data_IF_682308647683
#
_entry.id   IF_682308647683
#
_cell.length_a   1.000
_cell.length_b   1.000
_cell.length_c   1.000
_cell.angle_alpha   90.00
_cell.angle_beta   90.00
_cell.angle_gamma   90.00
#
_symmetry.space_group_name_H-M   'P 1'
#
loop_
_entity.id
_entity.type
_entity.pdbx_description
1 polymer ?
#
# COMPACT_ATOMS: atom_id res chain seq x y z
N UNK A 1 12.39 3.48 23.22
CA UNK A 1 12.40 2.15 23.34
C UNK A 1 10.51 1.92 23.64
N UNK A 2 9.86 1.12 22.59
CA UNK A 2 8.89 1.12 22.95
C UNK A 2 8.76 -0.32 23.78
N UNK A 3 7.26 -0.56 24.41
CA UNK A 3 6.93 -1.84 25.50
C UNK A 3 6.62 -2.78 24.29
N UNK A 4 6.55 -4.00 24.84
CA UNK A 4 6.26 -4.94 24.23
C UNK A 4 4.80 -4.92 23.91
N UNK A 5 3.61 -4.28 24.56
CA UNK A 5 2.45 -4.29 24.51
C UNK A 5 2.52 -3.44 23.21
N UNK A 6 2.95 -1.79 23.02
CA UNK A 6 3.08 -1.14 22.34
C UNK A 6 3.26 -1.74 20.67
N UNK A 7 4.32 -2.74 20.60
CA UNK A 7 5.05 -3.57 19.29
C UNK A 7 3.65 -4.86 18.95
N UNK A 8 2.92 -4.99 20.30
CA UNK A 8 2.20 -6.22 19.82
C UNK A 8 0.55 -5.78 19.32
N UNK A 9 0.83 -4.16 19.73
CA UNK A 9 -0.79 -3.77 19.06
C UNK A 9 -0.38 -3.25 17.44
N UNK A 10 0.82 -3.42 16.92
CA UNK A 10 1.02 -3.00 15.81
C UNK A 10 1.25 -4.31 14.49
N UNK A 11 0.41 -5.73 15.28
CA UNK A 11 0.48 -6.33 14.36
C UNK A 11 -0.95 -6.55 14.20
N UNK A 12 -1.46 -6.37 12.95
CA UNK A 12 -2.88 -6.52 12.57
C UNK A 12 -3.50 -7.56 11.57
N UNK A 13 -3.73 -8.68 12.22
CA UNK A 13 -4.64 -10.05 11.46
C UNK A 13 -5.32 -9.62 10.67
N UNK A 14 -5.35 -10.18 9.25
CA UNK A 14 -6.65 -10.26 8.74
C UNK A 14 -8.06 -10.96 9.05
N UNK A 15 -7.96 -11.38 9.85
CA UNK A 15 -9.25 -12.25 10.03
C UNK A 15 -9.48 -11.26 11.22
N UNK A 16 -8.80 -9.69 12.50
CA UNK A 16 -9.47 -9.18 12.71
C UNK A 16 -9.95 -8.12 12.18
N UNK A 17 -9.63 -7.49 11.12
CA UNK A 17 -10.01 -6.24 10.02
C UNK A 17 -11.73 -6.16 10.57
N UNK A 18 -12.43 -4.91 10.85
CA UNK A 18 -13.04 -4.40 10.61
C UNK A 18 -13.30 -3.55 9.71
N UNK A 19 -14.31 -3.33 9.07
CA UNK A 19 -14.99 -2.66 7.57
C UNK A 19 -15.98 -2.01 7.97
N UNK A 20 -16.61 -0.92 7.27
CA UNK A 20 -17.66 -0.23 6.93
C UNK A 20 -18.35 -0.55 5.81
N UNK A 21 -19.56 -0.68 5.62
CA UNK A 21 -19.96 -0.49 4.13
C UNK A 21 -21.09 0.42 4.10
N UNK A 22 -20.83 1.30 4.42
CA UNK A 22 -21.64 2.82 4.46
C UNK A 22 -19.85 4.04 4.34
N UNK A 23 -18.74 3.56 3.90
CA UNK A 23 -17.73 4.57 3.99
C UNK A 23 -17.71 5.57 2.90
N UNK A 24 -18.63 5.69 1.86
CA UNK A 24 -18.62 6.36 1.17
C UNK A 24 -20.02 6.40 0.09
N UNK A 25 -20.36 7.48 -0.37
CA UNK A 25 -21.33 7.95 -0.70
C UNK A 25 -22.53 7.18 -1.70
N UNK A 26 -21.94 6.06 -2.69
CA UNK A 26 -21.83 4.78 -3.30
C UNK A 26 -22.62 3.54 -2.47
N UNK A 27 -22.74 3.53 -1.24
CA UNK A 27 -23.33 2.75 -0.70
C UNK A 27 -24.60 2.26 -0.77
N UNK A 28 -25.56 3.15 -1.43
CA UNK A 28 -26.90 2.85 -2.05
C UNK A 28 -27.04 2.55 -3.76
N UNK A 29 -25.93 2.85 -4.18
CA UNK A 29 -26.12 3.11 -5.80
C UNK A 29 -26.35 1.55 -5.84
N UNK A 30 -27.46 0.81 -6.68
CA UNK A 30 -27.33 -0.34 -7.91
C UNK A 30 -25.98 -0.46 -8.19
N UNK A 31 -25.66 -1.93 -8.31
CA UNK A 31 -23.80 -2.09 -8.52
C UNK A 31 -22.70 -1.76 -8.18
N UNK A 32 -23.04 -0.85 -6.99
CA UNK A 32 -21.93 -0.34 -6.34
C UNK A 32 -21.55 -1.40 -4.83
N UNK A 33 -23.18 -1.48 -4.26
CA UNK A 33 -23.51 -2.23 -3.41
C UNK A 33 -23.57 -3.96 -3.13
N UNK A 34 -23.05 -4.46 -2.73
CA UNK A 34 -22.65 -4.37 -1.17
C UNK A 34 -20.63 -4.42 -1.65
N UNK A 35 -20.01 -3.39 -0.28
CA UNK A 35 -18.79 -2.82 -0.50
C UNK A 35 -17.86 -2.96 0.80
N UNK A 36 -17.09 -3.75 1.20
CA UNK A 36 -16.29 -3.63 2.28
C UNK A 36 -14.95 -2.58 1.83
N UNK A 37 -15.09 -1.73 2.92
CA UNK A 37 -14.69 -0.56 2.95
C UNK A 37 -13.37 -0.96 4.53
N UNK A 38 -11.91 -1.38 4.64
CA UNK A 38 -11.22 -1.49 5.43
C UNK A 38 -10.39 -0.06 5.71
N UNK A 39 -9.78 0.33 6.96
CA UNK A 39 -9.16 1.59 7.19
C UNK A 39 -7.74 0.58 8.02
N UNK A 40 -6.74 0.69 7.76
CA UNK A 40 -5.66 -0.15 8.72
C UNK A 40 -4.79 0.66 9.06
N UNK A 41 -4.14 1.85 8.33
CA UNK A 41 -3.74 2.74 8.32
C UNK A 41 -3.98 3.84 8.02
N UNK A 42 -4.46 5.05 9.49
CA UNK A 42 -5.40 6.00 9.20
C UNK A 42 -6.48 5.71 8.70
N UNK A 43 -7.52 7.04 8.34
CA UNK A 43 -9.25 6.90 8.05
C UNK A 43 -9.01 6.80 6.70
N UNK A 44 -8.21 7.34 6.12
CA UNK A 44 -8.34 7.38 4.56
C UNK A 44 -9.19 8.59 4.52
N UNK A 45 -9.93 8.75 2.87
CA UNK A 45 -10.59 9.34 2.40
C UNK A 45 -12.65 8.72 3.20
N UNK A 46 -12.59 8.34 3.96
CA UNK A 46 -14.24 7.39 4.04
C UNK A 46 -14.53 9.28 4.97
N UNK A 47 -15.88 8.81 4.04
CA UNK A 47 -17.01 10.25 4.55
C UNK A 47 -17.63 9.44 5.92
N UNK A 48 -17.57 8.27 6.55
CA UNK A 48 -17.92 7.44 7.27
C UNK A 48 -17.51 8.49 9.04
N UNK A 49 -17.24 8.79 10.04
CA UNK A 49 -17.00 9.53 10.69
C UNK A 49 -16.98 8.24 11.55
N UNK A 50 -17.86 7.27 11.36
CA UNK A 50 -17.34 5.62 12.50
C UNK A 50 -17.10 4.97 11.88
N UNK A 51 -16.10 5.17 10.54
CA UNK A 51 -14.79 4.04 10.03
C UNK A 51 -14.34 3.63 10.66
N UNK A 52 -14.02 2.25 10.89
CA UNK A 52 -13.05 1.33 11.77
C UNK A 52 -11.69 1.73 11.55
N UNK A 53 -11.15 1.92 12.25
CA UNK A 53 -9.49 1.87 11.85
C UNK A 53 -8.62 1.42 12.80
N UNK A 54 -7.56 -0.11 12.35
CA UNK A 54 -6.92 -0.41 13.41
C UNK A 54 -5.50 0.39 13.62
N UNK A 55 -5.08 1.16 12.94
CA UNK A 55 -3.95 1.82 13.38
C UNK A 55 -3.84 3.50 13.06
N UNK A 56 -4.11 4.29 14.15
CA UNK A 56 -4.30 5.98 13.85
C UNK A 56 -3.39 6.44 13.97
N UNK A 57 -1.77 5.72 13.95
CA UNK A 57 -0.75 6.41 14.00
C UNK A 57 -0.13 6.86 12.51
N UNK A 58 0.13 8.36 13.10
CA UNK A 58 0.72 8.86 11.51
C UNK A 58 1.99 7.64 10.91
N UNK A 59 1.97 7.72 9.53
CA UNK A 59 2.87 6.76 9.04
C UNK A 59 3.56 7.67 7.67
N UNK A 60 3.13 8.59 7.46
CA UNK A 60 3.26 9.51 6.24
C UNK A 60 2.42 9.09 4.90
N UNK A 61 2.08 8.11 4.82
CA UNK A 61 1.08 7.73 4.08
C UNK A 61 -0.29 6.94 4.86
N UNK A 62 -1.19 6.54 4.19
CA UNK A 62 -2.35 5.75 4.40
C UNK A 62 -3.09 4.19 4.03
N UNK A 63 -3.00 2.91 4.19
CA UNK A 63 -3.31 2.20 3.91
C UNK A 63 -4.67 1.71 4.35
N UNK A 64 -5.46 1.56 3.32
CA UNK A 64 -6.85 0.72 3.41
C UNK A 64 -6.89 -0.35 2.63
N UNK A 65 -8.28 -0.76 2.68
CA UNK A 65 -8.29 -2.16 1.72
C UNK A 65 -9.74 -2.03 1.51
N UNK A 66 -10.00 -2.82 0.23
CA UNK A 66 -11.59 -2.57 -0.24
C UNK A 66 -11.82 -4.26 -0.64
N UNK A 67 -13.40 -4.80 -0.10
CA UNK A 67 -13.33 -6.40 -0.83
C UNK A 67 -15.25 -6.33 -1.04
N UNK A 68 -14.80 -6.70 -2.86
CA UNK A 68 -16.03 -6.24 -3.38
C UNK A 68 -16.55 -8.07 -4.25
N UNK A 69 -17.86 -7.67 -4.24
CA UNK A 69 -18.67 -9.27 -4.85
C UNK A 69 -18.00 -9.09 -6.42
N UNK A 70 -18.35 -10.16 -7.26
CA UNK A 70 -18.50 -10.21 -8.63
C UNK A 70 -19.14 -9.20 -8.73
N UNK A 71 -18.71 -8.35 -9.94
CA UNK A 71 -19.71 -7.60 -10.99
C UNK A 71 -19.69 -6.17 -10.15
N UNK A 72 -19.84 -5.81 -8.79
CA UNK A 72 -19.56 -4.71 -8.02
C UNK A 72 -18.27 -3.66 -8.19
N UNK A 73 -18.88 -3.04 -8.55
CA UNK A 73 -18.00 -1.45 -9.03
C UNK A 73 -17.65 -0.28 -7.95
N UNK A 74 -16.51 -0.03 -8.14
CA UNK A 74 -16.25 1.87 -7.04
C UNK A 74 -16.08 2.25 -8.50
N UNK A 75 -17.08 3.64 -8.39
CA UNK A 75 -17.73 4.59 -8.79
C UNK A 75 -16.51 5.33 -9.75
N UNK A 76 -16.80 6.19 -10.29
CA UNK A 76 -15.59 7.25 -10.92
C UNK A 76 -15.12 8.38 -9.73
N UNK A 77 -14.24 8.45 -9.55
CA UNK A 77 -13.72 9.32 -8.22
C UNK A 77 -12.56 10.00 -8.68
N UNK A 78 -12.02 10.99 -7.80
CA UNK A 78 -10.43 11.51 -7.78
C UNK A 78 -9.85 11.48 -6.26
N UNK A 79 -8.82 11.61 -6.39
CA UNK A 79 -7.97 11.65 -4.67
C UNK A 79 -6.78 13.77 -5.17
N UNK A 80 -6.66 13.98 -4.24
CA UNK A 80 -5.90 14.95 -4.22
C UNK A 80 -4.53 14.34 -3.84
N UNK A 81 -4.20 13.14 -3.48
CA UNK A 81 -3.22 12.50 -3.50
C UNK A 81 -2.84 11.01 -3.73
N UNK A 82 -1.56 10.69 -4.31
CA UNK A 82 -1.19 9.45 -5.17
C UNK A 82 -2.21 8.51 -4.48
N UNK A 83 -2.87 7.37 -5.43
CA UNK A 83 -3.46 6.15 -5.34
C UNK A 83 -2.53 5.42 -5.52
N UNK A 84 -2.43 3.87 -4.94
CA UNK A 84 -2.04 2.55 -5.55
C UNK A 84 -2.47 1.41 -5.12
N UNK A 85 -3.08 0.92 -6.04
CA UNK A 85 -4.13 -0.84 -5.40
C UNK A 85 -3.27 -1.64 -5.63
N UNK A 86 -3.35 -2.47 -4.84
CA UNK A 86 -2.45 -3.75 -4.53
C UNK A 86 -3.28 -5.05 -4.74
N UNK A 87 -3.47 -5.69 -5.54
CA UNK A 87 -4.42 -6.52 -5.81
C UNK A 87 -3.78 -8.02 -5.33
N UNK A 88 -4.30 -8.66 -4.61
CA UNK A 88 -4.02 -10.10 -3.40
C UNK A 88 -5.18 -10.74 -3.79
N UNK A 89 -6.51 -10.33 -4.31
CA UNK A 89 -7.08 -11.34 -4.54
C UNK A 89 -8.17 -10.92 -5.94
N UNK A 90 -8.54 -11.22 -6.72
CA UNK A 90 -9.12 -10.87 -7.96
C UNK A 90 -9.18 -11.40 -8.98
N UNK A 91 -9.72 -11.16 -10.31
CA UNK A 91 -9.02 -10.02 -10.85
C UNK A 91 -10.31 -8.70 -11.15
N UNK A 92 -9.30 -7.56 -11.30
CA UNK A 92 -10.33 -6.12 -11.29
C UNK A 92 -9.86 -5.71 -12.73
N UNK A 93 -10.97 -5.24 -12.92
CA UNK A 93 -10.67 -3.94 -14.02
C UNK A 93 -10.77 -2.98 -13.56
N UNK A 94 -9.77 -2.26 -13.43
CA UNK A 94 -9.72 -0.61 -13.26
C UNK A 94 -9.74 0.44 -14.53
N UNK A 95 -10.51 1.00 -14.58
CA UNK A 95 -10.74 2.18 -15.35
C UNK A 95 -10.63 3.59 -15.20
N UNK A 96 -10.23 4.70 -15.90
CA UNK A 96 -9.75 5.58 -15.97
C UNK A 96 -10.45 6.67 -16.93
N UNK A 97 -10.12 8.23 -16.60
CA UNK A 97 -11.15 9.06 -17.75
C UNK A 97 -12.53 9.37 -17.47
N UNK A 98 -12.83 10.16 -17.97
CA UNK A 98 -14.84 10.31 -17.74
C UNK A 98 -15.00 10.13 -19.03
N UNK A 99 -16.65 9.62 -18.98
CA UNK A 99 -17.46 9.33 -20.69
C UNK A 99 -16.60 10.88 -21.40
N UNK A 100 -16.91 10.63 -22.53
CA UNK A 100 -17.03 9.31 -23.60
C UNK A 100 -15.35 8.43 -23.46
N UNK A 101 -14.70 8.94 -22.74
CA UNK A 101 -12.81 8.68 -22.90
C UNK A 101 -12.66 8.01 -21.95
N UNK A 102 -13.44 7.33 -21.77
CA UNK A 102 -13.32 6.58 -20.50
C UNK A 102 -12.17 4.89 -20.81
N UNK A 103 -11.44 4.66 -20.14
CA UNK A 103 -10.34 3.32 -20.81
C UNK A 103 -10.47 2.47 -19.49
N UNK A 104 -9.67 1.18 -19.55
CA UNK A 104 -10.30 0.62 -18.83
C UNK A 104 -8.54 -0.77 -19.45
N UNK A 105 -8.09 -1.31 -17.81
CA UNK A 105 -7.35 -2.69 -17.84
C UNK A 105 -7.31 -3.94 -16.86
N UNK A 106 -7.06 -4.68 -17.29
CA UNK A 106 -7.27 -5.76 -15.77
C UNK A 106 -6.00 -5.63 -15.26
N UNK A 107 -5.96 -5.86 -14.26
CA UNK A 107 -5.36 -6.49 -13.25
C UNK A 107 -5.16 -7.60 -12.32
N UNK A 108 -4.71 -8.22 -12.23
CA UNK A 108 -4.49 -9.91 -11.57
C UNK A 108 -3.73 -9.49 -9.93
N UNK A 109 -3.76 -10.73 -9.53
CA UNK A 109 -3.00 -11.44 -7.99
C UNK A 109 -1.71 -10.76 -7.91
N UNK A 110 -1.63 -10.18 -7.01
CA UNK A 110 0.06 -9.34 -6.72
C UNK A 110 0.38 -8.36 -8.10
N UNK A 111 -0.23 -8.04 -8.71
CA UNK A 111 0.03 -6.90 -9.70
C UNK A 111 -0.39 -5.90 -8.91
N UNK A 112 0.05 -4.21 -8.98
CA UNK A 112 0.40 -3.21 -8.50
C UNK A 112 0.25 -1.81 -9.63
N UNK A 113 -0.88 -1.57 -9.47
CA UNK A 113 -1.26 -0.10 -10.11
C UNK A 113 -1.64 1.15 -9.49
N UNK A 114 -0.48 1.82 -9.86
CA UNK A 114 -0.39 3.56 -9.59
C UNK A 114 -1.49 4.19 -10.28
N UNK A 115 -2.18 5.05 -10.06
CA UNK A 115 -3.12 6.38 -10.39
C UNK A 115 -2.77 7.32 -9.95
N UNK A 116 -2.44 8.41 -11.01
CA UNK A 116 -2.23 9.66 -10.90
C UNK A 116 -3.20 10.61 -10.13
N UNK A 117 -2.76 11.48 -9.60
CA UNK A 117 -3.58 12.39 -9.38
C UNK A 117 -4.54 13.29 -10.05
N UNK A 118 -5.55 13.85 -9.77
CA UNK A 118 -6.45 14.87 -10.63
C UNK A 118 -6.76 14.02 -12.34
N UNK A 119 -7.35 12.72 -12.11
CA UNK A 119 -7.81 11.52 -12.95
C UNK A 119 -8.94 11.27 -12.20
N UNK A 120 -10.02 11.14 -12.91
CA UNK A 120 -11.14 9.92 -12.46
C UNK A 120 -11.12 8.56 -12.25
N UNK A 121 -11.25 7.61 -11.78
CA UNK A 121 -10.96 6.51 -11.75
C UNK A 121 -11.57 5.39 -11.13
N UNK A 122 -11.64 4.59 -11.09
CA UNK A 122 -12.57 3.43 -10.26
C UNK A 122 -12.18 1.96 -11.08
N UNK A 123 -12.98 1.09 -10.18
CA UNK A 123 -12.44 -0.63 -10.15
C UNK A 123 -13.37 -1.59 -10.20
N UNK A 124 -13.98 -2.47 -11.09
CA UNK A 124 -14.78 -3.18 -11.09
C UNK A 124 -13.99 -4.65 -10.50
N UNK A 125 -14.98 -5.16 -9.47
CA UNK A 125 -14.34 -6.91 -9.87
C UNK A 125 -15.36 -7.70 -10.71
N UNK A 126 -14.35 -7.86 -11.44
CA UNK A 126 -14.72 -9.07 -12.63
C UNK A 126 -14.65 -10.47 -12.35
N UNK A 127 -13.74 -10.96 -11.20
CA UNK A 127 -13.29 -12.15 -10.74
C UNK A 127 -14.71 -12.95 -10.66
N UNK A 128 -14.58 -14.38 -10.17
CA UNK A 128 -16.26 -15.11 -10.05
C UNK A 128 -16.60 -15.00 -8.52
N UNK A 129 -15.89 -14.57 -7.74
CA UNK A 129 -15.81 -14.64 -6.04
C UNK A 129 -15.69 -13.31 -5.55
N UNK A 130 -15.59 -13.16 -4.52
CA UNK A 130 -14.90 -11.61 -3.79
C UNK A 130 -14.02 -11.56 -4.16
N UNK A 131 -13.21 -10.58 -4.26
CA UNK A 131 -12.13 -10.33 -4.38
C UNK A 131 -11.72 -8.95 -3.79
N UNK A 132 -10.32 -8.82 -3.27
CA UNK A 132 -9.62 -8.28 -2.43
C UNK A 132 -8.44 -7.26 -2.95
N UNK A 133 -8.63 -5.67 -2.50
CA UNK A 133 -7.54 -5.38 -3.17
C UNK A 133 -7.01 -4.29 -1.73
N UNK A 134 -5.31 -4.09 -0.98
CA UNK A 134 -5.66 -2.91 -0.32
C UNK A 134 -5.36 -1.64 -1.09
N UNK A 135 -5.55 -0.79 -1.02
CA UNK A 135 -4.97 0.74 -1.17
C UNK A 135 -4.26 1.29 -0.55
N UNK A 136 -3.07 2.45 -1.27
CA UNK A 136 -2.29 2.90 -0.16
C UNK A 136 -2.32 4.47 -1.14
N UNK A 137 -2.66 5.79 0.12
CA UNK A 137 -2.69 6.93 0.00
C UNK A 137 -1.56 7.35 0.37
N UNK A 138 -0.97 8.40 -0.62
CA UNK A 138 -0.03 9.36 -0.04
C UNK A 138 -0.31 9.99 1.28
N UNK A 139 0.65 10.22 1.94
CA UNK A 139 0.07 11.70 3.17
C UNK A 139 -0.56 10.80 3.90
N UNK A 140 -0.31 11.49 5.31
CA UNK A 140 -1.62 11.20 6.11
C UNK A 140 -3.24 12.22 6.24
N UNK A 141 -2.49 13.10 5.27
CA UNK A 141 -3.77 14.03 5.33
C UNK A 141 -3.92 13.73 3.47
N UNK A 142 -4.81 13.21 3.29
CA UNK A 142 -5.29 12.67 1.78
C UNK A 142 -6.06 13.92 1.42
N UNK A 143 -7.05 14.90 1.66
CA UNK A 143 -7.88 15.86 1.33
C UNK A 143 -9.21 15.41 1.34
N UNK A 144 -9.50 14.03 1.08
CA UNK A 144 -10.60 13.53 0.58
C UNK A 144 -11.06 12.89 -0.83
N UNK A 145 -12.41 12.72 -1.28
CA UNK A 145 -12.41 12.37 -2.48
C UNK A 145 -13.68 13.49 -3.44
N UNK A 146 -13.09 13.46 -4.91
CA UNK A 146 -14.03 14.15 -5.61
C UNK A 146 -14.69 12.73 -6.22
N UNK A 147 -16.04 13.29 -6.18
CA UNK A 147 -17.12 12.11 -6.97
C UNK A 147 -17.56 11.93 -8.25
N UNK A 148 -17.41 11.86 -9.27
CA UNK A 148 -17.99 11.84 -10.55
C UNK A 148 -19.68 12.22 -10.42
N UNK A 149 -19.56 13.15 -11.65
CA UNK A 149 -20.96 14.01 -11.49
C UNK A 149 -22.06 13.24 -11.29
N UNK A 150 -21.89 11.84 -12.49
CA UNK A 150 -22.94 10.77 -12.67
C UNK A 150 -23.22 10.16 -10.84
N UNK A 151 -21.78 9.69 -10.54
CA UNK A 151 -22.03 9.41 -8.93
C UNK A 151 -22.79 9.86 -8.15
N UNK A 152 -22.57 11.18 -7.89
CA UNK A 152 -23.53 12.09 -7.03
C UNK A 152 -24.75 12.05 -7.30
N UNK A 153 -25.30 12.31 -8.52
CA UNK A 153 -26.54 12.11 -9.00
C UNK A 153 -26.77 10.73 -8.79
N UNK A 154 -26.73 9.63 -9.05
CA UNK A 154 -27.19 8.28 -8.64
C UNK A 154 -27.57 7.91 -7.31
N UNK A 155 -26.37 8.41 -6.16
CA UNK A 155 -26.36 8.87 -4.91
C UNK A 155 -27.92 9.54 -4.48
N UNK A 156 -28.07 10.80 -5.16
CA UNK A 156 -29.25 11.88 -4.94
C UNK A 156 -30.49 10.75 -4.93
N UNK A 157 -30.19 10.09 -6.17
CA UNK A 157 -31.88 9.27 -6.61
C UNK A 157 -31.76 7.84 -6.05
N UNK A 158 -31.00 7.77 -4.95
CA UNK A 158 -31.06 6.79 -3.92
C UNK A 158 -31.14 7.51 -2.52
N UNK A 159 -31.74 8.54 -2.51
CA UNK A 159 -31.66 9.72 -1.12
C UNK A 159 -30.74 9.68 -0.09
N UNK A 160 -29.82 9.72 -0.63
CA UNK A 160 -28.02 10.03 -0.24
C UNK A 160 -27.38 11.23 -0.99
N UNK A 161 -27.25 12.29 -0.32
CA UNK A 161 -26.68 13.69 -0.43
C UNK A 161 -25.30 13.74 0.24
N UNK A 162 -24.63 14.61 -0.67
CA UNK A 162 -22.94 14.70 0.03
C UNK A 162 -23.01 16.25 0.36
N UNK A 163 -22.71 16.56 1.42
CA UNK A 163 -22.58 18.06 1.54
C UNK A 163 -21.53 18.78 1.64
N UNK A 164 -21.27 19.63 1.00
CA UNK A 164 -19.81 20.73 1.13
C UNK A 164 -18.98 20.62 1.90
N UNK A 165 -19.13 19.91 3.35
CA UNK A 165 -18.15 19.75 4.40
C UNK A 165 -17.83 18.02 4.50
N UNK A 166 -18.39 17.35 3.02
CA UNK A 166 -18.16 16.00 3.26
C UNK A 166 -19.29 14.91 3.87
N UNK A 167 -19.75 15.32 4.80
CA UNK A 167 -20.97 14.72 5.09
C UNK A 167 -21.82 13.87 4.68
N UNK A 168 -22.32 12.74 5.09
CA UNK A 168 -23.51 12.04 4.04
C UNK A 168 -24.53 12.28 4.54
N UNK A 169 -25.84 12.75 4.06
CA UNK A 169 -27.21 12.75 4.57
C UNK A 169 -27.90 11.93 3.82
N UNK A 170 -28.42 11.12 4.49
CA UNK A 170 -28.98 9.63 3.82
C UNK A 170 -30.35 9.35 4.75
N UNK A 171 -30.96 10.37 3.26
CA UNK A 171 -32.77 10.11 4.34
C UNK A 171 -33.75 8.68 3.87
N UNK A 172 -32.70 7.79 3.45
CA UNK A 172 -33.51 6.31 4.20
C UNK A 172 -33.52 5.86 5.29
N UNK A 173 -31.66 5.98 6.18
CA UNK A 173 -31.72 6.05 7.41
C UNK A 173 -32.26 6.86 8.50
N UNK A 174 -33.60 8.00 7.84
CA UNK A 174 -34.52 8.68 8.55
C UNK A 174 -33.64 10.11 8.83
N UNK A 175 -32.97 10.56 8.65
CA UNK A 175 -32.27 11.86 8.33
C UNK A 175 -32.61 12.54 6.84
N UNK A 176 -33.02 13.90 7.36
CA UNK A 176 -33.81 14.77 6.18
C UNK A 176 -32.70 15.94 5.97
N UNK A 177 -32.72 15.88 4.49
CA UNK A 177 -32.19 17.38 4.19
C UNK A 177 -33.04 18.38 4.39
N UNK A 178 -31.88 19.57 4.58
CA UNK A 178 -33.04 20.70 4.78
C UNK A 178 -32.18 21.74 4.21
N UNK A 179 -32.53 23.08 4.31
CA UNK A 179 -31.97 24.36 3.37
C UNK A 179 -30.56 24.79 3.83
N UNK A 180 -30.46 24.11 6.02
CA UNK A 180 -29.10 24.62 6.35
C UNK A 180 -28.11 23.74 5.57
N UNK A 181 -28.65 22.53 4.39
CA UNK A 181 -27.06 22.09 4.11
C UNK A 181 -26.56 22.52 2.55
N UNK A 182 -25.58 22.32 2.51
CA UNK A 182 -24.85 23.11 1.62
C UNK A 182 -24.32 21.99 0.52
N UNK A 183 -25.13 21.41 -0.35
CA UNK A 183 -24.86 20.30 -1.40
C UNK A 183 -23.61 20.53 -1.90
N UNK A 184 -22.58 19.54 -1.80
CA UNK A 184 -21.20 19.57 -2.64
C UNK A 184 -21.89 19.53 -4.45
N UNK A 185 -21.08 20.37 -4.48
CA UNK A 185 -21.41 20.37 -6.69
C UNK A 185 -20.36 19.93 -7.33
N UNK A 186 -20.85 19.22 -7.92
CA UNK A 186 -19.99 18.25 -9.30
C UNK A 186 -18.92 19.32 -9.75
N UNK A 187 -18.01 18.67 -10.51
CA UNK A 187 -17.61 19.29 -11.33
C UNK A 187 -18.23 19.55 -12.64
N UNK A 188 -17.96 20.75 -13.45
CA UNK A 188 -18.60 21.01 -14.54
C UNK A 188 -18.31 20.07 -15.88
N UNK A 189 -18.67 19.99 -17.05
CA UNK A 189 -18.20 19.47 -18.21
C UNK A 189 -17.19 20.39 -18.95
N UNK A 190 -17.31 21.71 -18.62
CA UNK A 190 -15.97 22.53 -18.64
C UNK A 190 -15.03 22.22 -18.29
N UNK A 191 -15.05 21.99 -16.81
CA UNK A 191 -13.51 21.91 -15.92
C UNK A 191 -12.99 20.23 -16.19
N UNK A 192 -14.22 19.31 -16.61
CA UNK A 192 -13.69 17.79 -16.84
C UNK A 192 -12.98 17.76 -18.05
N UNK A 193 -13.52 18.49 -19.09
CA UNK A 193 -12.86 18.95 -20.18
C UNK A 193 -10.98 19.39 -20.14
N UNK A 194 -10.78 19.99 -19.00
CA UNK A 194 -9.53 20.50 -18.58
C UNK A 194 -8.76 19.61 -17.92
N UNK A 195 -9.31 18.08 -17.79
CA UNK A 195 -8.09 17.21 -16.88
C UNK A 195 -7.54 16.46 -17.66
N UNK A 196 -6.35 15.92 -17.78
CA UNK A 196 -5.27 15.36 -18.31
C UNK A 196 -5.87 14.29 -18.92
N UNK A 197 -6.04 13.71 -20.29
CA UNK A 197 -6.45 12.63 -20.47
C UNK A 197 -4.81 11.02 -20.35
N UNK A 198 -5.66 10.11 -20.04
CA UNK A 198 -4.20 9.30 -20.00
C UNK A 198 -4.44 7.95 -21.23
N UNK A 199 -3.98 7.94 -22.24
CA UNK A 199 -3.85 6.39 -23.21
C UNK A 199 -3.72 5.63 -22.29
N UNK A 200 -3.70 4.55 -22.97
CA UNK A 200 -4.23 2.98 -22.58
C UNK A 200 -2.25 2.38 -22.10
N UNK A 201 -1.09 3.08 -23.07
CA UNK A 201 0.03 2.75 -23.35
C UNK A 201 0.50 3.88 -21.77
N UNK A 202 0.10 4.71 -21.59
CA UNK A 202 1.18 5.28 -20.33
C UNK A 202 0.43 4.51 -19.15
N UNK A 203 -1.01 4.27 -19.31
CA UNK A 203 -1.63 3.85 -17.78
C UNK A 203 -0.44 2.18 -17.59
N UNK A 204 -0.70 1.49 -19.02
CA UNK A 204 0.12 0.64 -18.94
C UNK A 204 1.80 0.26 -18.28
N UNK A 205 2.54 1.55 -18.36
CA UNK A 205 4.14 1.71 -17.54
C UNK A 205 3.79 1.61 -15.99
N UNK A 206 2.50 1.55 -15.49
CA UNK A 206 2.06 2.14 -14.38
C UNK A 206 1.10 1.12 -13.62
N UNK A 207 1.54 0.03 -14.39
CA UNK A 207 1.14 -1.53 -13.70
C UNK A 207 2.12 -1.85 -13.84
N UNK A 208 2.50 -2.30 -12.66
CA UNK A 208 3.69 -3.52 -12.60
C UNK A 208 3.44 -5.08 -12.30
N UNK A 209 3.52 -5.55 -12.82
CA UNK A 209 3.09 -6.61 -12.76
C UNK A 209 4.03 -8.10 -11.86
N UNK A 210 3.04 -8.93 -11.54
CA UNK A 210 4.00 -9.58 -10.24
C UNK A 210 4.86 -10.81 -10.86
N UNK A 211 4.03 -10.95 -11.79
CA UNK A 211 5.15 -11.97 -12.82
C UNK A 211 6.23 -11.59 -13.47
N UNK A 212 6.65 -10.27 -13.69
CA UNK A 212 7.53 -10.26 -14.48
C UNK A 212 8.35 -9.20 -13.56
N UNK A 213 7.87 -9.22 -12.47
CA UNK A 213 9.03 -8.23 -11.16
C UNK A 213 10.39 -8.75 -11.25
N UNK A 214 11.71 -7.77 -11.71
CA UNK A 214 13.11 -8.08 -11.01
C UNK A 214 12.85 -8.17 -10.39
N UNK A 215 13.74 -9.16 -9.71
CA UNK A 215 14.00 -9.87 -8.07
C UNK A 215 15.87 -9.67 -8.14
N UNK A 216 16.66 -8.59 -7.32
CA UNK A 216 18.20 -8.62 -7.36
C UNK A 216 18.06 -8.92 -5.73
N UNK A 217 18.78 -10.34 -6.13
CA UNK A 217 19.51 -11.12 -4.64
C UNK A 217 20.90 -10.18 -4.52
N UNK A 218 21.09 -8.66 -5.09
CA UNK A 218 22.09 -8.07 -4.39
C UNK A 218 21.31 -6.77 -3.36
N UNK A 219 20.10 -6.65 -3.35
CA UNK A 219 19.64 -5.51 -2.69
C UNK A 219 19.48 -5.27 -1.25
N UNK A 220 20.56 -6.16 -0.54
CA UNK A 220 20.28 -5.97 0.61
C UNK A 220 22.38 -6.55 1.74
N UNK A 221 22.52 -5.96 2.17
CA UNK A 221 24.05 -6.69 2.46
C UNK A 221 24.39 -7.59 2.75
N UNK A 222 23.18 -8.19 3.70
CA UNK A 222 22.89 -9.62 4.11
C UNK A 222 22.54 -10.85 3.58
N UNK A 223 22.53 -10.11 1.95
CA UNK A 223 21.65 -11.18 1.08
C UNK A 223 22.08 -12.45 0.70
N UNK A 224 24.07 -12.08 0.77
CA UNK A 224 24.65 -13.26 0.22
C UNK A 224 25.82 -14.34 1.31
N UNK A 225 25.12 -13.51 3.07
CA UNK A 225 25.15 -14.01 4.08
C UNK A 225 24.72 -15.86 4.08
N UNK A 226 25.15 -16.33 4.88
CA UNK A 226 24.72 -18.10 5.31
C UNK A 226 23.87 -17.74 5.94
N UNK A 227 22.16 -18.08 5.19
CA UNK A 227 21.14 -18.41 6.09
C UNK A 227 20.22 -17.08 5.68
N UNK A 228 20.60 -16.42 5.07
CA UNK A 228 19.54 -15.09 4.32
C UNK A 228 18.88 -15.36 2.71
N UNK A 229 19.33 -14.64 1.78
CA UNK A 229 19.82 -14.93 0.63
C UNK A 229 18.01 -14.05 -0.18
N UNK A 230 17.79 -13.29 1.08
CA UNK A 230 16.55 -12.38 0.30
C UNK A 230 16.41 -11.48 -0.38
N UNK A 231 15.71 -11.49 -1.59
CA UNK A 231 15.81 -10.74 -2.62
C UNK A 231 14.92 -9.74 -2.38
N UNK A 232 14.96 -8.50 -3.38
CA UNK A 232 14.30 -7.41 -3.14
C UNK A 232 13.89 -7.29 -4.78
N UNK A 233 12.19 -6.53 -5.10
CA UNK A 233 11.77 -6.05 -6.66
C UNK A 233 11.26 -4.82 -6.17
N UNK A 234 11.62 -3.75 -6.48
CA UNK A 234 11.15 -1.93 -5.82
C UNK A 234 10.22 -1.52 -7.36
N UNK A 235 8.74 -1.35 -6.65
CA UNK A 235 7.75 -1.41 -7.57
C UNK A 235 7.55 0.33 -7.60
N UNK A 236 8.02 1.40 -6.57
CA UNK A 236 7.57 2.44 -6.57
C UNK A 236 8.72 3.01 -5.79
N UNK A 237 9.65 4.29 -6.03
CA UNK A 237 10.64 4.74 -5.57
C UNK A 237 11.74 3.74 -5.11
N UNK A 238 12.70 4.67 -4.68
CA UNK A 238 13.78 3.59 -4.02
C UNK A 238 13.85 2.91 -3.26
N UNK A 239 12.84 3.11 -1.94
CA UNK A 239 12.48 1.75 -1.09
C UNK A 239 14.40 2.02 -0.08
N UNK A 240 14.74 0.77 0.49
CA UNK A 240 15.47 0.68 1.06
C UNK A 240 16.17 -0.60 -0.18
N UNK A 241 16.21 -0.90 -1.15
CA UNK A 241 17.33 -1.69 -1.49
C UNK A 241 18.37 -1.12 -2.33
N UNK A 242 19.51 -1.87 -1.90
CA UNK A 242 21.12 -1.22 -1.95
C UNK A 242 21.71 -2.15 -2.77
N UNK A 243 21.06 -2.49 -3.98
CA UNK A 243 21.40 -2.58 -5.40
C UNK A 243 21.43 -1.26 -6.23
N UNK A 244 22.61 -0.89 -6.33
CA UNK A 244 22.88 0.46 -7.26
C UNK A 244 22.21 -0.08 -8.52
N UNK A 245 22.33 -1.11 -9.10
CA UNK A 245 21.92 -1.10 -10.57
C UNK A 245 20.21 -2.08 -10.50
N UNK A 246 19.35 -1.82 -9.70
CA UNK A 246 18.16 -1.84 -9.06
C UNK A 246 17.64 -0.63 -9.21
N UNK A 247 16.19 -0.55 -10.52
CA UNK A 247 15.44 0.60 -10.10
C UNK A 247 13.62 0.37 -9.91
N UNK A 248 13.17 0.49 -9.55
CA UNK A 248 11.65 0.81 -9.23
C UNK A 248 11.19 0.83 -10.94
N UNK A 249 10.12 0.17 -11.58
CA UNK A 249 9.21 0.74 -12.98
C UNK A 249 8.63 1.84 -12.77
N UNK A 250 7.96 2.43 -11.83
CA UNK A 250 7.26 3.29 -11.36
C UNK A 250 8.36 4.48 -10.16
N UNK A 251 9.00 5.71 -10.78
CA UNK A 251 9.96 6.37 -10.63
C UNK A 251 9.51 8.30 -10.21
N UNK A 252 7.98 8.79 -10.32
CA UNK A 252 7.47 9.62 -9.82
C UNK A 252 6.99 9.52 -8.50
N UNK A 253 6.94 10.42 -7.70
CA UNK A 253 6.44 10.78 -6.70
C UNK A 253 5.43 10.48 -6.22
N UNK A 254 5.11 9.33 -4.81
CA UNK A 254 4.12 9.40 -4.56
C UNK A 254 4.02 9.75 -2.76
N UNK A 255 4.83 9.90 -2.65
CA UNK A 255 4.89 10.51 -0.76
C UNK A 255 5.89 9.47 -0.40
N UNK A 256 5.52 7.90 -0.61
CA UNK A 256 5.79 6.56 -0.16
C UNK A 256 6.64 5.61 -1.43
N UNK A 257 7.60 5.31 -0.56
CA UNK A 257 8.08 3.99 -1.41
C UNK A 257 7.36 2.51 -1.36
N UNK A 258 7.42 1.87 -2.57
CA UNK A 258 6.94 0.45 -2.28
C UNK A 258 7.77 -0.46 -3.33
N UNK A 259 7.95 -1.85 -2.20
CA UNK A 259 8.93 -2.96 -2.94
C UNK A 259 8.43 -3.91 -2.28
N UNK A 260 8.62 -5.31 -3.12
CA UNK A 260 8.50 -6.56 -2.64
C UNK A 260 9.88 -7.17 -2.35
N UNK A 261 9.55 -7.51 -1.01
CA UNK A 261 10.36 -8.59 -0.42
C UNK A 261 10.51 -10.08 -0.61
N UNK A 262 11.43 -11.00 -1.18
CA UNK A 262 10.96 -12.74 -0.76
C UNK A 262 11.90 -12.91 0.10
N UNK A 263 11.53 -13.84 1.12
CA UNK A 263 12.44 -14.60 1.40
C UNK A 263 12.59 -16.08 1.38
N UNK A 264 13.43 -16.94 1.33
CA UNK A 264 13.03 -18.06 0.81
C UNK A 264 13.09 -18.76 2.20
N UNK A 265 12.79 -20.18 1.91
CA UNK A 265 12.91 -21.34 3.10
C UNK A 265 13.77 -21.21 4.06
N UNK A 266 13.32 -21.26 5.19
CA UNK A 266 14.27 -20.87 6.55
C UNK A 266 15.11 -19.83 6.46
N UNK A 267 15.00 -18.81 5.26
CA UNK A 267 15.74 -17.45 5.14
C UNK A 267 15.51 -16.50 6.11
N UNK A 268 16.41 -15.72 5.77
CA UNK A 268 16.36 -14.14 6.63
C UNK A 268 16.66 -12.98 6.25
N UNK A 269 16.24 -11.82 6.40
CA UNK A 269 16.87 -10.48 6.53
C UNK A 269 17.18 -10.32 8.06
N UNK A 270 18.57 -9.91 8.16
CA UNK A 270 19.54 -10.36 9.50
C UNK A 270 18.82 -8.70 10.50
N UNK A 271 19.55 -8.82 11.23
CA UNK A 271 19.39 -7.32 12.05
C UNK A 271 19.23 -6.12 11.62
N UNK A 272 18.74 -5.27 10.93
CA UNK A 272 18.71 -3.90 10.84
C UNK A 272 17.67 -2.79 11.44
N UNK A 273 18.24 -1.60 11.14
CA UNK A 273 17.04 -0.66 11.78
C UNK A 273 16.74 0.49 10.63
N UNK A 274 15.50 0.83 10.02
CA UNK A 274 15.58 2.08 9.34
C UNK A 274 14.73 3.13 9.96
N UNK A 275 14.68 4.83 10.32
CA UNK A 275 14.73 6.04 10.68
C UNK A 275 12.95 6.56 10.70
N UNK A 276 12.81 5.35 9.34
CA UNK A 276 11.07 5.47 9.12
C UNK A 276 10.29 4.28 9.74
N UNK A 277 8.77 5.09 9.72
CA UNK A 277 8.26 3.62 10.03
C UNK A 277 8.12 3.15 8.87
N UNK A 278 7.18 1.20 8.80
CA UNK A 278 6.96 0.86 7.51
C UNK A 278 5.65 -0.03 7.88
N UNK A 279 5.05 -0.24 6.94
CA UNK A 279 3.65 -1.42 6.77
C UNK A 279 4.34 -2.16 5.74
N UNK A 280 4.14 -3.67 6.60
CA UNK A 280 4.59 -5.09 5.77
C UNK A 280 3.01 -5.60 5.77
N UNK A 281 3.10 -5.87 4.31
CA UNK A 281 1.71 -6.94 4.45
C UNK A 281 2.34 -8.04 3.76
N UNK A 282 2.11 -9.69 4.88
CA UNK A 282 2.23 -10.49 4.53
C UNK A 282 1.22 -11.31 3.00
N UNK A 283 2.54 -11.47 2.26
CA UNK A 283 1.34 -11.66 0.69
C UNK A 283 1.31 -13.41 0.81
N UNK A 284 2.25 -14.36 0.84
CA UNK A 284 2.18 -15.24 0.58
C UNK A 284 3.00 -15.83 1.75
N UNK A 285 2.98 -17.12 2.28
CA UNK A 285 4.38 -17.52 3.33
C UNK A 285 3.85 -17.27 4.37
N UNK A 286 4.85 -17.44 5.37
CA UNK A 286 5.02 -16.82 6.87
C UNK A 286 6.23 -15.89 6.95
N UNK A 287 5.89 -14.89 7.78
CA UNK A 287 7.14 -14.69 8.36
C UNK A 287 7.07 -13.88 9.76
N UNK A 288 8.38 -14.77 10.29
CA UNK A 288 8.51 -14.12 11.82
C UNK A 288 9.34 -12.84 11.65
N UNK A 289 8.82 -12.50 12.47
CA UNK A 289 9.33 -10.87 12.82
C UNK A 289 9.55 -9.83 13.75
N UNK A 290 11.15 -10.17 14.22
CA UNK A 290 11.10 -9.19 15.56
C UNK A 290 11.90 -8.21 15.71
N UNK A 291 11.04 -7.30 16.42
CA UNK A 291 11.59 -6.61 17.17
C UNK A 291 11.84 -6.06 18.26
N UNK A 292 13.19 -5.30 18.51
CA UNK A 292 13.40 -4.93 20.13
C UNK A 292 12.47 -3.68 20.62
N UNK A 293 12.18 -4.28 21.86
CA UNK A 293 11.22 -3.56 22.93
C UNK A 293 11.38 -3.87 24.51
N UNK A 294 11.39 -2.64 25.11
CA UNK A 294 11.46 -3.27 26.59
C UNK A 294 10.49 -3.95 27.46
N UNK A 295 11.12 -4.70 28.05
CA UNK A 295 11.86 -5.58 28.34
C UNK A 295 12.94 -6.42 27.39
N UNK A 296 12.20 -7.07 26.29
CA UNK A 296 12.84 -7.77 25.89
C UNK A 296 12.46 -8.02 23.97
N UNK A 297 12.75 -8.72 23.30
CA UNK A 297 12.49 -8.58 21.93
C UNK A 297 11.12 -8.85 21.59
N UNK A 298 10.22 -8.58 21.14
CA UNK A 298 8.95 -9.37 20.58
C UNK A 298 8.82 -10.12 19.26
N UNK A 299 8.36 -11.09 19.47
CA UNK A 299 7.84 -11.65 18.02
C UNK A 299 6.99 -11.75 17.61
N UNK A 300 6.59 -11.47 16.74
CA UNK A 300 5.17 -11.58 15.83
C UNK A 300 5.40 -12.64 14.79
N UNK A 301 4.28 -13.15 14.22
CA UNK A 301 4.63 -14.10 13.06
C UNK A 301 3.10 -13.90 12.43
N UNK A 302 3.34 -13.46 11.42
CA UNK A 302 2.35 -12.84 9.92
C UNK A 302 2.36 -13.97 9.03
N UNK A 303 1.17 -14.05 8.30
CA UNK A 303 1.04 -14.92 7.28
C UNK A 303 0.05 -14.36 6.20
N UNK A 304 0.69 -15.04 5.02
CA UNK A 304 -0.19 -14.43 3.89
C UNK A 304 -0.54 -15.76 2.77
N UNK A 305 -2.13 -16.59 2.72
CA UNK A 305 -2.55 -17.18 1.96
C UNK A 305 -3.32 -16.32 0.99
N UNK A 306 -4.22 -17.35 0.34
CA UNK A 306 -4.87 -16.63 -0.95
C UNK A 306 -5.86 -15.81 -0.29
N UNK A 307 -6.88 -16.17 0.60
CA UNK A 307 -7.81 -15.47 1.35
C UNK A 307 -7.38 -14.61 2.41
N UNK A 308 -5.94 -14.46 3.10
CA UNK A 308 -5.62 -13.90 4.06
C UNK A 308 -4.22 -13.33 4.12
N UNK A 309 -4.12 -12.21 4.63
CA UNK A 309 -2.85 -11.27 4.57
C UNK A 309 -2.78 -10.47 5.77
N UNK A 310 -1.60 -10.80 7.11
CA UNK A 310 -1.33 -10.34 8.29
C UNK A 310 -0.75 -8.87 8.01
N UNK A 311 -0.77 -8.05 8.56
CA UNK A 311 0.19 -6.73 8.62
C UNK A 311 0.97 -6.51 9.55
N UNK A 312 1.96 -6.30 9.79
CA UNK A 312 2.34 -5.29 10.41
C UNK A 312 2.87 -3.94 10.30
N UNK A 313 2.83 -3.04 11.21
CA UNK A 313 3.23 -1.90 10.82
C UNK A 313 4.78 -1.20 12.35
N UNK A 314 5.42 -1.36 11.63
CA UNK A 314 6.93 -1.23 12.15
C UNK A 314 7.13 -0.02 12.67
N UNK A 315 7.46 0.07 13.48
CA UNK A 315 7.90 2.22 14.22
C UNK A 315 9.45 1.84 13.52
N UNK A 316 9.39 2.97 13.21
CA UNK A 316 10.41 3.85 13.28
C UNK A 316 12.00 3.96 13.79
N UNK A 317 12.95 4.07 13.39
CA UNK A 317 14.09 3.61 14.53
C UNK A 317 14.06 2.90 15.48
N UNK A 318 13.60 1.80 15.14
CA UNK A 318 13.87 0.13 15.92
C UNK A 318 14.72 -0.55 15.42
N UNK A 319 15.56 -1.98 16.07
CA UNK A 319 16.18 -2.80 15.47
C UNK A 319 15.03 -3.79 15.19
N UNK A 320 15.04 -4.39 14.00
CA UNK A 320 14.21 -5.77 13.42
C UNK A 320 15.14 -6.38 12.83
N UNK A 321 14.19 -8.09 12.49
CA UNK A 321 14.54 -8.78 11.18
C UNK A 321 13.50 -9.28 11.23
N UNK A 322 13.57 -10.49 9.88
CA UNK A 322 12.52 -11.03 9.37
C UNK A 322 13.40 -12.35 9.26
N UNK A 323 12.43 -13.76 9.54
CA UNK A 323 12.64 -14.74 9.33
C UNK A 323 11.52 -15.30 8.63
N UNK A 324 11.70 -16.22 7.72
CA UNK A 324 10.89 -17.31 7.63
C UNK A 324 11.13 -18.57 7.57
N UNK A 325 9.98 -19.16 8.73
CA UNK A 325 10.08 -20.63 9.40
C UNK A 325 9.68 -21.27 8.63
N UNK A 326 8.86 -20.90 7.21
CA UNK A 326 7.89 -22.56 6.18
C UNK A 326 9.08 -22.84 5.28
N UNK A 327 8.54 -24.02 5.34
CA UNK A 327 9.07 -24.66 3.96
C UNK A 327 8.78 -24.19 2.39
N UNK A 328 8.20 -23.30 2.49
CA UNK A 328 8.26 -22.42 1.11
C UNK A 328 8.72 -20.74 1.02
N UNK A 329 8.89 -20.14 -0.11
CA UNK A 329 9.55 -18.69 0.01
C UNK A 329 8.09 -18.20 0.47
N UNK A 330 8.34 -17.13 1.31
CA UNK A 330 7.33 -16.19 1.97
C UNK A 330 7.73 -14.59 1.11
N UNK A 331 6.57 -14.18 0.63
CA UNK A 331 6.94 -12.96 0.05
C UNK A 331 5.93 -12.47 0.74
N UNK A 332 6.44 -10.63 0.93
CA UNK A 332 5.71 -9.64 1.16
C UNK A 332 5.89 -8.59 0.58
N UNK A 333 5.23 -7.24 0.93
CA UNK A 333 4.87 -6.19 0.68
C UNK A 333 5.88 -5.03 1.72
N UNK A 334 5.94 -3.77 1.44
CA UNK A 334 7.08 -3.18 2.19
C UNK A 334 6.45 -2.03 1.57
N UNK A 335 5.61 -1.42 2.59
CA UNK A 335 5.00 0.13 2.08
C UNK A 335 6.53 1.17 3.36
N UNK A 336 7.39 2.14 2.78
CA UNK A 336 8.31 3.34 3.41
C UNK A 336 7.96 4.20 3.36
N UNK A 337 7.58 5.56 3.39
CA UNK A 337 7.27 7.06 3.76
C UNK A 337 8.54 7.61 2.81
N UNK A 338 7.91 8.53 2.01
CA UNK A 338 8.98 9.06 1.51
C UNK A 338 9.70 8.56 -0.05
N UNK A 339 9.66 9.24 -0.71
CA UNK A 339 10.05 8.54 -2.52
C UNK A 339 12.06 8.28 -2.71
N UNK A 340 12.82 9.24 -1.88
CA UNK A 340 14.01 8.78 -1.57
C UNK A 340 14.45 7.26 -1.51
N UNK A 341 15.73 7.42 -1.21
CA UNK A 341 16.55 5.83 -0.91
C UNK A 341 16.48 5.99 0.63
N UNK A 342 16.01 4.78 1.46
CA UNK A 342 16.00 4.43 3.21
C UNK A 342 17.35 4.39 3.24
N UNK A 343 17.92 4.86 4.73
CA UNK A 343 19.30 4.47 5.14
C UNK A 343 18.99 3.10 5.97
N UNK A 344 19.63 1.79 5.39
CA UNK A 344 19.26 0.46 6.08
C UNK A 344 20.46 0.60 7.11
N UNK A 345 20.64 0.79 8.59
CA UNK A 345 21.88 0.30 9.44
C UNK A 345 21.61 -0.97 9.88
N UNK A 346 22.80 -1.85 9.41
CA UNK A 346 22.79 -3.21 10.07
C UNK A 346 23.77 -2.93 11.59
N UNK A 347 23.06 -4.22 12.02
CA UNK A 347 23.97 -4.56 13.25
C UNK A 347 25.46 -4.63 12.95
N UNK A 348 26.30 -4.80 14.01
CA UNK A 348 27.51 -4.90 13.87
C UNK A 348 27.95 -6.09 13.47
N UNK A 349 27.27 -7.12 14.13
CA UNK A 349 27.78 -8.54 13.60
C UNK A 349 27.70 -8.57 11.98
N UNK A 350 26.07 -7.85 11.40
CA UNK A 350 25.73 -8.31 10.29
C UNK A 350 26.94 -7.66 9.26
N UNK A 351 27.41 -6.43 9.79
CA UNK A 351 28.43 -5.35 9.03
C UNK A 351 29.88 -6.43 9.28
N UNK A 352 30.42 -7.06 10.10
CA UNK A 352 31.19 -7.84 10.61
C UNK A 352 31.31 -8.79 9.21
N UNK A 353 30.24 -9.75 9.25
CA UNK A 353 29.93 -10.95 8.54
C UNK A 353 30.30 -10.55 6.98
N UNK A 354 29.63 -9.70 6.56
CA UNK A 354 30.13 -9.26 4.95
C UNK A 354 31.11 -8.61 4.67
N UNK A 355 31.96 -7.63 5.74
CA UNK A 355 33.12 -7.87 5.23
C UNK A 355 34.22 -8.85 5.30
N UNK A 356 33.66 -10.14 5.95
CA UNK A 356 34.56 -11.35 5.58
C UNK A 356 34.36 -11.86 4.54
N UNK A 357 33.38 -11.20 3.41
CA UNK A 357 33.18 -11.75 2.03
C UNK A 357 33.24 -10.56 1.01
N UNK A 358 33.88 -9.61 1.53
CA UNK A 358 34.35 -8.54 0.80
C UNK A 358 33.47 -7.34 0.63
N UNK A 359 32.66 -7.66 1.07
CA UNK A 359 31.20 -6.95 1.30
C UNK A 359 30.71 -5.72 2.39
N UNK A 360 30.54 -4.51 1.49
CA UNK A 360 29.94 -2.93 2.41
C UNK A 360 29.30 -2.51 1.92
N UNK A 361 29.07 -1.30 2.67
CA UNK A 361 27.99 -0.14 2.37
C UNK A 361 29.20 1.27 1.37
N UNK A 362 28.80 1.31 0.51
CA UNK A 362 29.44 2.82 0.19
C UNK A 362 29.17 4.11 0.52
N UNK A 363 29.07 4.76 0.26
CA UNK A 363 29.14 6.53 0.77
C UNK A 363 27.52 7.11 -0.23
N UNK A 364 27.14 5.99 -1.36
CA UNK A 364 26.04 6.63 -1.10
C UNK A 364 24.51 4.98 -0.83
N UNK A 365 24.97 4.68 -0.18
CA UNK A 365 24.24 3.26 0.89
C UNK A 365 23.82 2.32 -0.28
N UNK A 366 25.11 1.89 -1.01
CA UNK A 366 24.96 0.68 -2.13
C UNK A 366 25.74 -0.54 -1.32
N UNK A 367 25.23 -1.73 -1.20
CA UNK A 367 26.38 -3.10 -1.83
C UNK A 367 27.20 -2.50 -2.91
N UNK A 368 28.83 -2.90 -2.15
CA UNK A 368 30.17 -2.89 -2.65
C UNK A 368 30.88 -3.91 -2.58
N UNK A 369 31.92 -4.49 -3.21
CA UNK A 369 33.34 -4.80 -2.77
C UNK A 369 33.94 -3.93 -2.18
N UNK A 370 34.16 -4.77 -0.09
CA UNK A 370 34.72 -3.66 0.78
C UNK A 370 36.15 -2.95 0.07
N UNK A 371 37.12 -3.85 -0.02
CA UNK A 371 38.26 -3.63 -0.80
C UNK A 371 38.33 -2.08 -1.56
N UNK A 372 37.29 -1.90 -2.61
CA UNK A 372 36.58 -0.58 -3.35
C UNK A 372 36.59 0.28 -2.38
N UNK A 373 35.45 0.27 -1.30
CA UNK A 373 34.74 1.10 -0.31
C UNK A 373 36.14 1.56 0.52
N UNK A 374 36.89 0.70 0.67
CA UNK A 374 38.01 1.15 1.82
C UNK A 374 39.42 1.66 0.92
N UNK A 375 39.75 2.29 0.00
CA UNK A 375 40.36 2.81 -1.26
C UNK A 375 39.73 4.49 -0.97
N UNK A 376 38.08 4.20 -1.33
CA UNK A 376 37.56 5.41 -1.72
C UNK A 376 37.45 6.67 -0.10
N UNK A 377 37.54 5.80 1.09
CA UNK A 377 38.08 6.67 2.12
C UNK A 377 39.16 7.23 2.67
N UNK A 378 40.36 6.91 1.78
CA UNK A 378 41.69 7.52 1.97
C UNK A 378 42.16 8.68 1.03
#
# INVERSE_FOLDING_TARGET
MLTEAQIKERFIPFSGLRYSTEAFIDYRIPGCAPKKNYALIGPGVSQNPNQPVSLREKHGFQVGGVSMPNGKTNPPHMHFTAEVFICVKGPWQLHWGFNPDRQEAEVGEGDIATVPTWIYRGFTNVGPDDAFMFTALGQDDTGGILWGPDTLEAARQQGVHLTEDYRIVDEQSGQKWDDSYKRLQPMTPAEISRLRTWTPAQMAQRVVRFATLDWSGAALLDAALPGCGAQMAPVIGLGMTQDRNHAAQVTNSHGFSLEWLRIPAGGSVSRHQLQEKQVLVVYRGTVAIDVDATPSTVRSVAAGTPDSWDSFAMPGACWRSYHNPGTTEAVMLLMTPGDGRKTVTWSPEVVAAAAAQDLSIDANGYVAPKHFVDRSQR
#
